data_IF_346455537905
#
_entry.id   IF_346455537905
#
_cell.length_a   1.000
_cell.length_b   1.000
_cell.length_c   1.000
_cell.angle_alpha   90.00
_cell.angle_beta   90.00
_cell.angle_gamma   90.00
#
_symmetry.space_group_name_H-M   'P 1'
#
loop_
_entity.id
_entity.type
_entity.pdbx_description
1 polymer ?
#
# COMPACT_ATOMS: atom_id res chain seq x y z
N UNK A 1 -21.66 -29.95 -0.29
CA UNK A 1 -20.45 -29.46 0.21
C UNK A 1 -20.00 -28.59 0.57
N UNK A 2 -20.68 -28.03 2.10
CA UNK A 2 -20.66 -26.80 3.16
C UNK A 2 -19.43 -26.42 3.81
N UNK A 3 -18.03 -27.08 3.91
CA UNK A 3 -17.16 -27.01 4.29
C UNK A 3 -16.18 -26.28 3.46
N UNK A 4 -16.07 -25.48 2.16
CA UNK A 4 -15.01 -24.65 1.46
C UNK A 4 -15.52 -22.95 1.94
N UNK A 5 -16.75 -22.74 1.36
CA UNK A 5 -17.39 -21.27 2.43
C UNK A 5 -16.87 -21.09 3.58
N UNK A 6 -17.40 -21.85 4.65
CA UNK A 6 -17.10 -21.78 6.07
C UNK A 6 -15.63 -21.57 6.68
N UNK A 7 -14.35 -22.56 5.34
CA UNK A 7 -13.00 -22.36 5.61
C UNK A 7 -12.42 -20.91 5.11
N UNK A 8 -13.13 -20.36 4.02
CA UNK A 8 -12.70 -19.07 3.46
C UNK A 8 -13.20 -17.93 4.38
N UNK A 9 -14.45 -18.63 5.33
CA UNK A 9 -14.95 -16.69 5.68
C UNK A 9 -13.85 -17.23 6.91
N UNK A 10 -13.47 -18.14 7.33
CA UNK A 10 -13.12 -18.16 8.72
C UNK A 10 -11.59 -17.75 8.48
N UNK A 11 -10.89 -17.54 7.31
CA UNK A 11 -9.75 -16.94 6.82
C UNK A 11 -9.79 -15.42 6.76
N UNK A 12 -10.94 -15.43 6.44
CA UNK A 12 -11.27 -14.17 6.19
C UNK A 12 -11.26 -12.98 7.37
N UNK A 13 -12.28 -14.19 8.10
CA UNK A 13 -12.78 -13.22 9.27
C UNK A 13 -11.81 -13.68 10.61
N UNK A 14 -10.83 -14.86 10.42
CA UNK A 14 -10.21 -14.64 11.38
C UNK A 14 -9.00 -13.43 12.41
N UNK A 15 -9.60 -13.27 13.17
CA UNK A 15 -8.88 -11.88 13.69
C UNK A 15 -7.25 -12.31 13.95
N UNK A 16 -6.35 -11.22 13.28
CA UNK A 16 -5.04 -11.08 13.06
C UNK A 16 -4.83 -11.79 14.36
N UNK A 17 -3.28 -12.58 14.78
CA UNK A 17 -3.36 -13.58 15.75
C UNK A 17 -2.45 -12.26 16.71
N UNK A 18 -2.56 -11.26 16.49
CA UNK A 18 -2.08 -10.06 17.70
C UNK A 18 -2.83 -9.52 17.45
N UNK A 19 -3.92 -10.17 19.09
CA UNK A 19 -4.54 -9.69 20.22
C UNK A 19 -3.33 -8.69 20.73
N UNK A 20 -4.19 -7.20 20.16
CA UNK A 20 -3.31 -5.91 20.86
C UNK A 20 -4.35 -5.90 22.27
N UNK A 21 -3.09 -5.88 23.37
CA UNK A 21 -3.85 -5.93 24.64
C UNK A 21 -4.13 -4.16 25.01
N UNK A 22 -5.62 -4.33 25.01
CA UNK A 22 -6.12 -2.58 25.27
C UNK A 22 -5.45 -2.34 26.34
N UNK A 23 -4.16 -2.18 26.70
CA UNK A 23 -4.15 -1.35 28.14
C UNK A 23 -2.73 -0.49 27.90
N UNK A 24 -2.90 0.86 28.37
CA UNK A 24 -1.65 2.12 28.25
C UNK A 24 -2.21 2.93 27.64
N UNK A 25 -2.45 4.25 28.09
CA UNK A 25 -2.08 5.40 27.50
C UNK A 25 -0.95 5.21 27.43
N UNK A 26 0.12 5.03 26.34
CA UNK A 26 1.64 5.54 26.10
C UNK A 26 1.38 6.74 25.59
N UNK A 27 1.28 8.08 25.75
CA UNK A 27 1.73 9.28 25.68
C UNK A 27 3.58 9.22 25.18
N UNK A 28 3.57 8.27 24.28
CA UNK A 28 4.58 8.75 23.29
C UNK A 28 4.40 10.04 22.21
N UNK A 29 5.00 10.60 22.44
CA UNK A 29 5.52 12.30 21.91
C UNK A 29 6.13 11.80 20.78
N UNK A 30 5.13 11.29 19.70
CA UNK A 30 5.92 11.11 18.32
C UNK A 30 6.48 12.26 17.79
N UNK A 31 7.52 12.26 17.83
CA UNK A 31 8.23 13.03 17.35
C UNK A 31 8.28 13.12 15.71
N UNK A 32 6.97 13.82 14.88
CA UNK A 32 6.75 14.32 14.05
C UNK A 32 8.15 14.93 13.37
N UNK A 33 8.97 14.51 12.32
CA UNK A 33 9.88 15.19 11.13
C UNK A 33 9.21 15.81 10.44
N UNK A 34 9.78 16.84 10.53
CA UNK A 34 9.65 17.79 8.75
C UNK A 34 9.93 17.28 7.87
N UNK A 35 9.31 17.04 6.86
CA UNK A 35 10.03 16.41 5.41
C UNK A 35 10.88 17.13 4.64
N UNK A 36 12.16 16.85 4.19
CA UNK A 36 12.59 17.59 3.71
C UNK A 36 12.67 17.84 2.20
N UNK A 37 13.41 18.58 2.02
CA UNK A 37 13.82 18.74 0.31
C UNK A 37 13.29 17.76 -0.90
N UNK A 38 14.86 16.75 0.15
CA UNK A 38 15.16 15.80 -0.66
C UNK A 38 13.82 14.74 -0.55
N UNK A 39 13.11 14.57 0.30
CA UNK A 39 12.29 13.65 0.68
C UNK A 39 10.60 14.03 -0.05
N UNK A 40 10.54 15.54 -0.46
CA UNK A 40 9.67 15.51 -1.30
C UNK A 40 9.96 16.15 -2.70
N UNK A 41 11.09 15.73 -3.15
CA UNK A 41 11.66 15.55 -4.40
C UNK A 41 11.36 13.95 -4.68
N UNK A 42 11.86 12.90 -3.74
CA UNK A 42 11.89 11.57 -4.42
C UNK A 42 10.17 11.27 -4.61
N UNK A 43 9.37 11.55 -3.27
CA UNK A 43 8.04 11.71 -3.53
C UNK A 43 7.47 11.31 -5.08
N UNK A 44 7.63 13.11 -5.44
CA UNK A 44 7.08 13.05 -6.34
C UNK A 44 7.94 12.37 -7.91
N UNK A 45 9.35 12.20 -7.36
CA UNK A 45 9.65 10.98 -8.64
C UNK A 45 9.55 10.12 -8.59
N UNK A 46 8.40 9.36 -7.41
CA UNK A 46 8.09 8.26 -7.73
C UNK A 46 6.42 8.14 -8.36
N UNK A 47 5.78 9.29 -9.19
CA UNK A 47 4.59 9.57 -10.41
C UNK A 47 5.70 8.79 -11.34
N UNK A 48 6.74 8.71 -11.24
CA UNK A 48 7.02 8.40 -13.06
C UNK A 48 7.48 6.72 -12.70
N UNK A 49 7.23 6.14 -14.12
CA UNK A 49 7.64 4.82 -13.64
C UNK A 49 9.37 4.26 -13.61
N UNK A 50 9.70 5.61 -14.66
CA UNK A 50 11.22 4.75 -14.44
C UNK A 50 12.03 5.22 -13.16
N UNK A 51 11.56 5.79 -12.25
CA UNK A 51 11.92 5.84 -10.63
C UNK A 51 11.61 5.03 -9.91
N UNK A 52 10.25 4.83 -10.41
CA UNK A 52 9.64 3.17 -9.22
C UNK A 52 10.70 2.43 -9.24
N UNK A 53 10.73 1.97 -10.58
CA UNK A 53 11.67 0.85 -10.78
C UNK A 53 12.84 0.56 -10.37
N UNK A 54 13.71 2.12 -11.04
CA UNK A 54 14.77 2.57 -10.86
C UNK A 54 15.39 2.01 -8.92
N UNK A 55 14.29 2.80 -7.80
CA UNK A 55 14.48 2.70 -6.81
C UNK A 55 13.91 1.40 -6.28
N UNK A 56 13.26 0.93 -6.60
CA UNK A 56 11.70 -0.46 -6.15
C UNK A 56 10.97 0.18 -5.29
N UNK A 57 10.37 1.15 -5.54
CA UNK A 57 9.27 2.01 -4.67
C UNK A 57 8.21 2.52 -5.10
N UNK A 58 7.27 2.31 -4.02
CA UNK A 58 5.89 2.90 -4.97
C UNK A 58 4.90 3.64 -3.87
N UNK A 59 4.13 4.28 -4.67
CA UNK A 59 2.90 5.00 -3.31
C UNK A 59 2.07 4.42 -2.91
N UNK A 60 1.60 4.52 -1.89
CA UNK A 60 0.27 4.19 -1.04
C UNK A 60 -0.47 5.67 -0.74
N UNK A 61 -1.64 5.94 -1.10
CA UNK A 61 -1.82 6.75 -1.04
C UNK A 61 -3.72 6.67 0.06
N UNK A 62 -4.10 6.98 1.11
CA UNK A 62 -4.70 7.03 1.96
C UNK A 62 -5.12 6.32 3.15
N UNK A 63 -6.03 6.15 4.19
CA UNK A 63 -5.49 5.91 5.11
C UNK A 63 -6.22 4.22 5.37
N UNK A 64 -6.82 3.59 4.36
CA UNK A 64 -7.45 1.97 4.40
C UNK A 64 -5.77 1.24 4.17
N UNK A 65 -5.55 2.07 2.53
CA UNK A 65 -4.60 0.94 2.13
C UNK A 65 -3.01 1.07 2.91
N UNK A 66 -2.95 2.33 3.53
CA UNK A 66 -1.56 2.39 4.26
C UNK A 66 -1.52 1.18 5.69
N UNK A 67 -3.07 1.39 6.20
CA UNK A 67 -3.60 0.53 7.71
C UNK A 67 -2.98 -0.95 6.78
N UNK A 68 -3.98 -1.11 5.63
CA UNK A 68 -3.57 -2.83 5.09
C UNK A 68 -2.26 -3.22 4.63
N UNK A 69 -1.38 -2.53 4.40
CA UNK A 69 0.17 -2.46 4.48
C UNK A 69 0.54 -2.62 5.18
N UNK A 70 0.65 -1.82 6.60
CA UNK A 70 0.92 -1.86 7.97
C UNK A 70 0.73 -3.32 8.52
N UNK A 71 -0.51 -3.94 8.39
CA UNK A 71 -1.24 -4.97 8.94
C UNK A 71 -0.41 -6.81 8.22
N UNK A 72 -0.38 -6.02 7.19
CA UNK A 72 0.28 -7.64 6.05
C UNK A 72 1.53 -7.17 6.44
N UNK A 73 2.41 -6.52 7.18
CA UNK A 73 3.68 -6.59 7.11
C UNK A 73 4.22 -6.13 6.11
N UNK A 74 3.70 -5.51 4.81
CA UNK A 74 4.04 -5.13 3.51
C UNK A 74 5.40 -4.02 4.18
N UNK A 75 6.53 -4.06 3.74
CA UNK A 75 7.89 -3.24 3.98
C UNK A 75 7.61 -1.91 3.71
N UNK A 76 7.07 -0.20 4.56
CA UNK A 76 7.07 0.68 4.45
C UNK A 76 8.08 1.03 4.67
N UNK A 77 8.69 2.43 3.82
CA UNK A 77 9.64 3.21 3.92
C UNK A 77 9.31 3.97 4.77
N UNK A 78 8.65 4.92 4.37
CA UNK A 78 8.08 6.35 4.88
C UNK A 78 6.62 6.58 4.95
N UNK A 79 5.88 7.27 6.40
CA UNK A 79 4.46 8.00 6.27
C UNK A 79 4.70 9.23 6.15
N UNK A 80 3.87 10.05 5.27
CA UNK A 80 3.80 11.29 5.69
C UNK A 80 2.29 11.46 5.67
N UNK A 81 1.84 12.53 6.22
CA UNK A 81 0.98 13.00 7.11
C UNK A 81 1.25 14.80 7.12
N UNK A 82 -0.29 15.10 6.56
CA UNK A 82 -0.31 16.07 7.14
C UNK A 82 -1.05 16.69 8.43
N UNK A 83 -1.03 17.95 9.01
CA UNK A 83 -1.47 18.42 10.35
C UNK A 83 -2.96 17.71 10.35
N UNK A 84 -3.93 18.49 9.27
CA UNK A 84 -5.05 17.88 9.09
C UNK A 84 -5.12 16.51 9.95
N UNK A 85 -4.68 15.17 8.96
CA UNK A 85 -4.65 14.13 8.76
C UNK A 85 -4.33 13.18 10.46
N UNK A 86 -3.52 13.82 10.95
CA UNK A 86 -3.21 13.81 12.37
C UNK A 86 -4.05 13.86 13.57
N UNK A 87 -4.60 14.78 13.27
CA UNK A 87 -6.02 15.02 14.10
C UNK A 87 -7.55 14.48 14.06
N UNK A 88 -7.56 14.20 12.69
CA UNK A 88 -8.63 12.98 12.52
C UNK A 88 -8.31 11.67 13.34
N UNK A 89 -9.12 10.59 13.50
CA UNK A 89 -8.94 9.83 14.48
C UNK A 89 -8.66 8.46 13.84
N UNK A 90 -8.61 8.53 12.48
CA UNK A 90 -7.79 7.52 11.24
C UNK A 90 -6.24 7.78 11.34
N UNK A 91 -5.94 9.43 11.47
CA UNK A 91 -4.40 9.37 11.60
C UNK A 91 -3.91 8.97 12.89
N UNK A 92 -4.37 9.25 13.88
CA UNK A 92 -3.97 8.61 15.35
C UNK A 92 -3.76 7.50 15.66
N UNK A 93 -4.89 6.94 14.84
CA UNK A 93 -4.92 5.01 14.67
C UNK A 93 -3.52 4.54 13.89
N UNK A 94 -3.08 5.03 12.88
CA UNK A 94 -2.37 4.78 11.92
C UNK A 94 -1.14 5.24 12.92
N UNK A 95 -0.75 6.39 13.52
CA UNK A 95 0.40 6.83 13.92
C UNK A 95 1.06 5.85 15.42
N UNK A 96 -0.22 5.13 16.25
CA UNK A 96 0.01 4.49 16.78
C UNK A 96 0.60 3.14 16.42
N UNK A 97 -0.02 2.65 15.27
CA UNK A 97 0.87 1.65 14.45
C UNK A 97 2.20 1.84 13.97
N UNK A 98 2.81 3.21 13.30
CA UNK A 98 3.57 3.53 12.98
C UNK A 98 5.12 3.53 14.23
N UNK A 99 4.48 3.45 15.55
CA UNK A 99 5.37 3.38 16.85
C UNK A 99 5.64 2.09 17.00
N UNK A 100 4.51 1.50 17.11
CA UNK A 100 4.45 0.15 17.11
C UNK A 100 5.23 -0.71 16.27
N UNK A 101 5.71 -0.34 14.34
CA UNK A 101 6.51 -1.26 13.81
C UNK A 101 7.49 0.06 13.80
N UNK A 102 7.70 0.80 14.30
CA UNK A 102 9.19 1.92 14.25
C UNK A 102 8.85 2.32 12.76
N UNK A 103 8.17 2.75 12.12
CA UNK A 103 7.78 3.17 10.93
C UNK A 103 8.18 4.63 10.80
N UNK A 104 9.05 5.19 9.80
CA UNK A 104 9.40 6.82 9.79
C UNK A 104 8.10 7.90 9.35
N UNK A 105 7.56 8.24 10.46
CA UNK A 105 6.45 9.08 10.23
C UNK A 105 7.26 10.59 10.26
N UNK A 106 6.86 11.57 8.46
CA UNK A 106 7.51 13.16 8.66
C UNK A 106 5.61 13.58 8.10
N UNK A 107 5.87 15.21 8.86
CA UNK A 107 4.86 15.72 8.22
C UNK A 107 4.96 16.40 7.34
N UNK A 108 3.86 16.41 6.10
CA UNK A 108 4.01 17.16 4.76
C UNK A 108 2.67 18.40 4.78
N UNK A 109 3.52 19.31 4.25
CA UNK A 109 1.70 20.98 3.85
C UNK A 109 1.18 20.11 2.87
N UNK A 110 -0.03 20.63 3.54
CA UNK A 110 -1.38 19.97 2.60
C UNK A 110 -1.12 20.94 1.08
N UNK A 111 -0.67 21.94 0.85
CA UNK A 111 -0.31 22.41 -0.34
C UNK A 111 0.56 21.75 -1.15
N UNK A 112 1.91 21.29 -0.72
CA UNK A 112 2.34 20.43 -0.93
C UNK A 112 1.98 18.87 -1.44
N UNK A 113 1.55 17.96 -0.56
CA UNK A 113 0.74 16.93 -0.89
C UNK A 113 -0.15 17.25 -1.77
N UNK A 114 -0.96 18.00 -2.55
CA UNK A 114 -2.28 18.38 -3.07
C UNK A 114 -1.29 18.51 -4.50
N UNK A 115 -0.53 18.91 -4.64
CA UNK A 115 0.55 19.35 -5.61
C UNK A 115 0.91 17.62 -6.18
N UNK A 116 1.25 16.94 -5.27
CA UNK A 116 2.15 15.55 -5.93
C UNK A 116 1.00 14.54 -5.56
N UNK A 117 -0.40 14.48 -5.35
CA UNK A 117 -1.03 13.63 -5.51
C UNK A 117 -2.23 13.74 -6.43
N UNK A 118 -2.00 12.77 -7.15
CA UNK A 118 -3.33 13.16 -8.71
C UNK A 118 -4.82 12.88 -7.88
N UNK A 119 -4.87 12.34 -6.98
CA UNK A 119 -6.36 12.71 -6.07
C UNK A 119 -7.14 14.10 -5.69
N UNK A 120 -8.02 14.07 -6.17
CA UNK A 120 -8.70 15.31 -5.82
C UNK A 120 -9.07 15.83 -4.84
N UNK A 121 -9.25 14.81 -3.89
CA UNK A 121 -9.52 14.33 -2.77
C UNK A 121 -8.87 13.38 -2.24
N UNK A 122 -7.72 14.11 -1.40
CA UNK A 122 -6.82 12.85 -1.15
C UNK A 122 -7.32 13.43 0.97
N UNK A 123 -6.61 12.28 1.54
CA UNK A 123 -6.95 12.14 2.81
C UNK A 123 -5.21 12.66 3.67
N UNK A 124 -5.14 13.83 2.91
CA UNK A 124 -3.72 13.78 3.93
C UNK A 124 -2.86 12.79 4.57
N UNK A 125 -2.48 11.53 3.44
CA UNK A 125 -1.95 10.62 4.11
C UNK A 125 -1.26 9.88 2.60
N UNK A 126 0.21 9.89 2.88
CA UNK A 126 0.90 9.29 1.64
C UNK A 126 1.82 8.61 2.45
N UNK A 127 1.84 7.03 1.74
CA UNK A 127 3.30 6.35 2.32
C UNK A 127 4.40 5.72 1.09
N UNK A 128 5.41 5.87 1.28
CA UNK A 128 6.34 5.33 0.22
C UNK A 128 6.77 3.54 0.80
N UNK A 129 6.67 3.06 -0.31
CA UNK A 129 6.35 1.28 -0.39
C UNK A 129 7.53 0.74 -0.77
N UNK A 130 8.54 -0.31 -0.32
CA UNK A 130 9.52 -1.03 -1.14
C UNK A 130 8.73 -2.06 -2.26
N UNK A 131 9.10 -1.81 -3.44
CA UNK A 131 8.82 -3.19 -3.94
C UNK A 131 9.20 -5.07 -3.35
N UNK A 132 8.49 -5.51 -3.11
CA UNK A 132 8.76 -6.78 -2.85
C UNK A 132 9.60 -7.22 -3.84
N UNK A 133 10.56 -8.45 -3.75
CA UNK A 133 11.74 -9.21 -4.39
C UNK A 133 10.84 -10.03 -5.28
N UNK A 134 11.11 -10.35 -6.15
CA UNK A 134 10.48 -11.66 -7.21
C UNK A 134 11.17 -13.13 -6.22
N UNK A 135 10.11 -13.87 -5.89
CA UNK A 135 10.44 -14.72 -5.47
C UNK A 135 10.07 -15.80 -6.44
N UNK A 136 11.40 -16.88 -6.75
CA UNK A 136 11.49 -17.88 -7.31
C UNK A 136 10.23 -18.50 -7.77
N UNK A 137 9.51 -18.97 -6.60
CA UNK A 137 8.32 -19.87 -6.39
C UNK A 137 7.23 -19.32 -6.99
N UNK A 138 6.71 -20.49 -8.63
CA UNK A 138 5.21 -20.17 -8.66
C UNK A 138 4.20 -20.95 -8.11
N UNK A 139 3.47 -20.29 -8.04
CA UNK A 139 1.99 -21.01 -7.43
C UNK A 139 1.62 -21.76 -8.86
N UNK A 140 0.51 -22.91 -7.79
CA UNK A 140 0.23 -23.84 -8.89
C UNK A 140 -0.73 -22.82 -10.34
N UNK A 141 -0.89 -22.00 -9.70
CA UNK A 141 -2.17 -21.20 -10.84
C UNK A 141 -1.52 -19.42 -10.89
N UNK A 142 -1.20 -19.76 -12.43
CA UNK A 142 -0.71 -18.13 -12.59
C UNK A 142 -1.80 -17.49 -13.27
N UNK A 143 -1.85 -16.31 -13.32
CA UNK A 143 -3.11 -15.23 -14.30
C UNK A 143 -1.53 -13.99 -14.82
N UNK A 144 -2.42 -14.29 -16.24
CA UNK A 144 -1.55 -13.74 -17.30
C UNK A 144 -1.73 -12.40 -17.68
N UNK A 145 -1.52 -11.55 -17.56
CA UNK A 145 -2.24 -10.16 -17.94
C UNK A 145 -1.65 -9.73 -18.84
N UNK A 146 -2.17 -10.20 -20.88
CA UNK A 146 -2.05 -9.16 -21.38
C UNK A 146 -2.20 -8.00 -22.42
N UNK A 147 -1.54 -6.86 -22.37
CA UNK A 147 -1.78 -5.65 -23.01
C UNK A 147 -3.08 -5.48 -22.73
N UNK A 148 -3.17 -5.65 -21.05
CA UNK A 148 -4.37 -4.15 -20.44
C UNK A 148 -3.90 -3.10 -20.40
N UNK A 149 -4.45 -1.89 -21.24
CA UNK A 149 -3.56 -0.68 -20.73
C UNK A 149 -4.34 0.10 -19.93
N UNK A 150 -5.59 -0.26 -19.68
CA UNK A 150 -6.17 1.01 -18.60
C UNK A 150 -6.39 0.85 -17.28
N UNK A 151 -5.47 1.25 -16.35
CA UNK A 151 -5.34 0.99 -14.79
C UNK A 151 -5.84 1.15 -14.40
N UNK A 152 -7.59 0.83 -14.61
CA UNK A 152 -8.74 0.96 -13.61
C UNK A 152 -8.85 -0.19 -13.77
N UNK A 153 -9.32 -1.34 -14.99
CA UNK A 153 -8.94 -2.17 -15.34
C UNK A 153 -7.66 -3.51 -14.84
N UNK A 154 -6.49 -3.03 -14.80
CA UNK A 154 -5.80 -3.37 -14.00
C UNK A 154 -5.61 -3.84 -12.63
N UNK A 155 -6.13 -2.80 -11.53
CA UNK A 155 -5.77 -2.80 -10.55
C UNK A 155 -7.65 -3.79 -10.73
N UNK A 156 -8.59 -3.64 -11.09
CA UNK A 156 -9.65 -4.80 -10.85
C UNK A 156 -9.43 -5.99 -11.02
N UNK A 157 -8.35 -6.50 -11.98
CA UNK A 157 -7.74 -7.75 -12.06
C UNK A 157 -6.93 -7.58 -11.09
N UNK A 158 -5.89 -7.22 -10.80
CA UNK A 158 -5.23 -7.85 -9.49
C UNK A 158 -6.60 -7.87 -8.44
N UNK A 159 -6.82 -7.39 -8.12
CA UNK A 159 -8.23 -7.34 -6.77
C UNK A 159 -8.84 -8.63 -6.77
N UNK A 160 -9.44 -9.50 -8.12
CA UNK A 160 -9.85 -10.61 -8.62
C UNK A 160 -9.18 -11.31 -8.12
N UNK A 161 -7.86 -11.41 -8.86
CA UNK A 161 -6.67 -12.61 -8.78
C UNK A 161 -6.68 -12.82 -7.18
N UNK A 162 -6.43 -11.56 -6.36
CA UNK A 162 -5.98 -12.22 -4.82
C UNK A 162 -7.60 -12.51 -3.89
N UNK A 163 -8.66 -11.65 -4.49
CA UNK A 163 -9.91 -12.50 -3.59
C UNK A 163 -10.09 -14.13 -4.36
N UNK A 164 -9.96 -14.52 -5.50
CA UNK A 164 -9.81 -16.29 -6.02
C UNK A 164 -8.82 -16.46 -5.50
N UNK A 165 -7.33 -15.96 -4.86
CA UNK A 165 -6.25 -16.75 -3.82
C UNK A 165 -5.21 -17.15 -4.93
N UNK A 166 -5.34 -16.58 -6.16
CA UNK A 166 -4.33 -16.47 -7.17
C UNK A 166 -2.96 -15.48 -6.79
N UNK A 167 -2.33 -16.44 -6.24
CA UNK A 167 -1.13 -14.98 -5.85
C UNK A 167 0.09 -14.41 -7.18
N UNK A 168 0.15 -15.64 -7.92
CA UNK A 168 1.05 -15.15 -8.89
C UNK A 168 0.92 -14.53 -10.36
N UNK A 169 0.72 -12.92 -10.72
CA UNK A 169 0.42 -12.43 -11.58
C UNK A 169 1.93 -11.95 -12.56
N UNK A 170 1.54 -12.46 -13.94
CA UNK A 170 2.51 -12.10 -14.77
C UNK A 170 1.44 -10.84 -15.59
N UNK A 171 2.73 -9.72 -16.02
CA UNK A 171 2.12 -8.85 -16.72
C UNK A 171 3.13 -8.56 -17.86
N UNK A 172 2.33 -8.65 -18.97
CA UNK A 172 3.08 -8.37 -20.48
C UNK A 172 3.63 -6.69 -20.48
N UNK A 173 4.63 -6.01 -21.08
CA UNK A 173 5.37 -5.10 -21.12
C UNK A 173 4.77 -3.98 -21.80
N UNK A 174 3.63 -3.87 -22.30
CA UNK A 174 2.62 -3.26 -23.14
C UNK A 174 1.48 -2.81 -22.15
N UNK A 175 1.61 -3.60 -21.41
CA UNK A 175 0.38 -3.15 -19.80
C UNK A 175 0.31 -1.98 -19.42
N UNK A 176 -0.49 -1.67 -18.57
CA UNK A 176 -0.75 -0.58 -17.58
C UNK A 176 0.46 -0.83 -16.37
N UNK A 177 1.33 -0.77 -16.04
CA UNK A 177 1.86 -0.54 -14.75
C UNK A 177 0.84 -0.85 -13.67
N UNK A 178 2.04 -2.02 -13.32
CA UNK A 178 0.47 -2.25 -12.07
C UNK A 178 1.07 -1.72 -10.41
N UNK A 179 2.23 -0.90 -10.30
CA UNK A 179 2.96 -0.13 -9.56
C UNK A 179 2.14 1.66 -9.95
N UNK A 180 1.52 1.81 -10.63
CA UNK A 180 1.14 3.31 -10.89
C UNK A 180 0.32 3.08 -10.24
N UNK A 181 0.25 4.68 -9.52
CA UNK A 181 -0.74 5.17 -8.22
C UNK A 181 -2.51 4.97 -8.41
N UNK A 182 -2.84 5.14 -9.79
CA UNK A 182 -4.54 4.97 -10.22
C UNK A 182 -4.56 3.11 -10.23
N UNK A 183 -2.95 2.38 -10.77
CA UNK A 183 -3.47 0.77 -10.31
C UNK A 183 -4.03 0.45 -8.81
N UNK A 184 -2.50 0.93 -7.86
CA UNK A 184 -2.39 0.89 -6.81
C UNK A 184 -4.06 1.27 -5.85
N UNK A 185 -4.50 2.12 -6.19
CA UNK A 185 -5.52 2.60 -5.65
C UNK A 185 -6.90 0.98 -5.88
N UNK A 186 -7.15 1.00 -7.11
CA UNK A 186 -8.07 0.32 -7.46
C UNK A 186 -7.67 -0.82 -7.33
N UNK A 187 -6.82 -1.71 -7.07
CA UNK A 187 -6.40 -2.79 -6.47
C UNK A 187 -6.66 -3.48 -5.09
N UNK A 188 -6.81 -2.23 -4.59
CA UNK A 188 -7.18 -1.83 -3.14
C UNK A 188 -6.63 -3.09 -2.32
N UNK A 189 -5.03 -2.87 -2.11
CA UNK A 189 -4.18 -4.40 -1.17
C UNK A 189 -3.96 -4.97 -1.94
N UNK A 190 -4.05 -5.35 -2.86
CA UNK A 190 -3.96 -6.80 -3.34
C UNK A 190 -2.39 -7.03 -4.32
N UNK A 191 -1.88 -5.76 -3.78
CA UNK A 191 -0.30 -5.66 -4.12
C UNK A 191 0.48 -6.61 -2.48
N UNK A 192 -0.42 -6.39 -1.83
CA UNK A 192 0.22 -7.00 -0.60
C UNK A 192 -0.05 -8.58 -0.21
N UNK A 193 -0.93 -9.20 -0.93
CA UNK A 193 -1.28 -10.80 -1.13
C UNK A 193 -0.68 -10.73 -2.56
N UNK A 194 -0.02 -10.63 -3.49
CA UNK A 194 0.06 -11.03 -4.72
C UNK A 194 2.05 -10.48 -5.17
N UNK A 195 2.41 -12.12 -5.69
CA UNK A 195 3.72 -11.99 -6.49
C UNK A 195 3.63 -11.62 -7.81
N UNK A 196 3.56 -9.80 -8.42
CA UNK A 196 3.42 -9.31 -9.40
C UNK A 196 4.83 -9.39 -10.37
N UNK A 197 4.76 -10.23 -11.53
CA UNK A 197 5.80 -10.05 -12.54
C UNK A 197 5.94 -9.34 -13.58
N UNK A 198 6.38 -8.30 -13.75
CA UNK A 198 6.48 -7.53 -15.11
C UNK A 198 7.74 -7.87 -16.45
N UNK A 199 7.51 -8.17 -17.13
CA UNK A 199 8.64 -8.07 -18.10
C UNK A 199 9.08 -6.80 -18.94
#
# INVERSE_FOLDING_TARGET
MPGFFQKLWDLITAPPVWRFKSDHQVRCKIMLQESSINDLKRLRSLFLKKNRYANRLFILEGYLLIKEAMISGYPLENIFFTQQSIDANHGKELLSLCNNLNVAVKSIDPKVLHQISDTKNNQGILAICKMRDEAEVFDKRILVLYEISDPGNMGTLLRTAAWFGIRTVIISEKSADPYNPKVVRSAMGAHFLLEIKTN
#
